data_IF_781634015656
#
_entry.id   IF_781634015656
#
_cell.length_a   1.000
_cell.length_b   1.000
_cell.length_c   1.000
_cell.angle_alpha   90.00
_cell.angle_beta   90.00
_cell.angle_gamma   90.00
#
_symmetry.space_group_name_H-M   'P 1'
#
loop_
_entity.id
_entity.type
_entity.pdbx_description
1 polymer ?
#
# COMPACT_ATOMS: atom_id res chain seq x y z
N UNK A 1 35.76 -31.24 20.50
CA UNK A 1 34.86 -30.76 20.79
C UNK A 1 33.99 -29.95 20.12
N UNK A 2 33.68 -30.45 18.39
CA UNK A 2 33.29 -29.81 17.45
C UNK A 2 32.08 -29.53 17.25
N UNK A 3 31.44 -28.05 17.53
CA UNK A 3 29.77 -27.66 17.66
C UNK A 3 30.02 -28.02 15.87
N UNK A 4 28.46 -28.37 15.95
CA UNK A 4 28.42 -28.41 14.23
C UNK A 4 27.43 -27.16 13.75
N UNK A 5 28.04 -26.49 12.97
CA UNK A 5 26.91 -25.46 12.54
C UNK A 5 26.00 -26.04 12.08
N UNK A 6 24.58 -25.96 12.32
CA UNK A 6 23.65 -26.22 12.06
C UNK A 6 22.96 -25.23 10.95
N UNK A 7 23.37 -25.74 9.56
CA UNK A 7 23.07 -24.82 8.55
C UNK A 7 21.07 -25.02 8.27
N UNK A 8 20.53 -23.82 8.77
CA UNK A 8 19.10 -24.27 7.95
C UNK A 8 19.19 -24.51 6.86
N UNK A 9 18.11 -25.11 6.45
CA UNK A 9 17.74 -25.74 5.22
C UNK A 9 17.50 -24.73 4.33
N UNK A 10 17.86 -24.46 2.81
CA UNK A 10 17.51 -23.30 2.11
C UNK A 10 15.75 -23.75 2.24
N UNK A 11 15.52 -22.42 1.72
CA UNK A 11 14.11 -22.25 1.33
C UNK A 11 13.74 -22.93 -0.05
N UNK A 12 12.15 -23.68 -0.07
CA UNK A 12 12.17 -24.02 -1.02
C UNK A 12 12.03 -23.04 -1.93
N UNK A 13 12.71 -23.56 -4.02
CA UNK A 13 12.38 -22.78 -4.61
C UNK A 13 11.31 -21.96 -5.29
N UNK A 14 10.16 -21.88 -4.63
CA UNK A 14 9.05 -21.82 -5.32
C UNK A 14 7.99 -21.31 -4.36
N UNK A 15 8.53 -20.70 -3.01
CA UNK A 15 8.19 -19.72 -2.35
C UNK A 15 8.74 -18.44 -2.09
N UNK A 16 8.45 -17.54 -3.11
CA UNK A 16 9.13 -15.64 -3.11
C UNK A 16 7.76 -15.14 -2.17
N UNK A 17 7.47 -15.08 -0.71
CA UNK A 17 6.21 -14.37 -0.10
C UNK A 17 6.45 -12.50 -0.33
N UNK A 18 7.11 -12.74 -1.03
CA UNK A 18 8.09 -11.24 -1.68
C UNK A 18 7.97 -10.79 -2.85
N UNK A 19 7.25 -11.37 -3.77
CA UNK A 19 7.01 -11.16 -5.59
C UNK A 19 7.23 -9.60 -5.64
N UNK A 20 8.72 -9.62 -5.80
CA UNK A 20 9.01 -8.13 -6.30
C UNK A 20 8.74 -7.70 -7.74
N UNK A 21 7.68 -7.16 -8.59
CA UNK A 21 7.67 -6.81 -9.85
C UNK A 21 8.52 -5.41 -9.97
N UNK A 22 9.86 -5.70 -10.78
CA UNK A 22 10.48 -4.98 -10.54
C UNK A 22 10.64 -3.60 -11.76
N UNK A 23 9.24 -3.31 -12.34
CA UNK A 23 9.21 -3.22 -13.75
C UNK A 23 7.71 -2.61 -13.79
N UNK A 24 7.51 -1.09 -13.11
CA UNK A 24 5.77 -0.98 -13.51
C UNK A 24 5.95 -0.44 -15.02
N UNK A 25 5.27 -0.97 -15.89
CA UNK A 25 5.38 -0.54 -17.32
C UNK A 25 3.39 0.41 -17.54
N UNK A 26 3.64 0.42 -18.68
CA UNK A 26 1.91 1.44 -19.14
C UNK A 26 0.69 1.12 -19.32
N UNK A 27 1.05 -0.42 -19.14
CA UNK A 27 -0.33 -1.34 -19.48
C UNK A 27 -0.73 -1.00 -18.20
N UNK A 28 0.46 -1.48 -16.78
CA UNK A 28 0.01 -1.55 -15.32
C UNK A 28 -0.32 -0.37 -14.92
N UNK A 29 -0.17 0.91 -15.29
CA UNK A 29 -0.41 2.08 -15.24
C UNK A 29 -1.44 2.46 -15.27
N UNK A 30 -2.38 1.83 -16.93
CA UNK A 30 -3.72 1.93 -17.44
C UNK A 30 -4.66 0.84 -16.63
N UNK A 31 -4.09 -0.25 -15.92
CA UNK A 31 -4.83 -0.93 -15.10
C UNK A 31 -5.00 -0.08 -13.97
N UNK A 32 -4.16 0.33 -13.37
CA UNK A 32 -3.85 0.97 -11.75
C UNK A 32 -5.25 2.21 -12.23
N UNK A 33 -5.48 3.36 -13.18
CA UNK A 33 -6.15 4.45 -13.80
C UNK A 33 -7.86 3.59 -13.72
N UNK A 34 -8.03 2.72 -14.14
CA UNK A 34 -9.36 2.27 -14.57
C UNK A 34 -9.55 1.38 -12.87
N UNK A 35 -8.71 0.54 -12.03
CA UNK A 35 -8.71 0.91 -11.05
C UNK A 35 -9.57 2.20 -9.84
N UNK A 36 -8.93 3.06 -10.26
CA UNK A 36 -8.79 4.35 -9.92
C UNK A 36 -10.12 5.24 -9.79
N UNK A 37 -10.57 5.07 -11.33
CA UNK A 37 -11.64 5.48 -11.43
C UNK A 37 -13.26 4.93 -11.20
N UNK A 38 -13.18 3.21 -11.01
CA UNK A 38 -13.93 2.84 -10.41
C UNK A 38 -14.49 3.77 -8.80
N UNK A 39 -13.23 3.85 -8.51
CA UNK A 39 -13.51 4.68 -6.95
C UNK A 39 -13.57 6.22 -7.09
N UNK A 40 -14.09 6.94 -8.31
CA UNK A 40 -14.36 8.07 -8.20
C UNK A 40 -13.16 9.04 -8.12
N UNK A 41 -11.72 8.52 -8.27
CA UNK A 41 -10.50 9.53 -8.03
C UNK A 41 -10.38 9.16 -9.72
N UNK A 42 -10.87 10.36 -10.42
CA UNK A 42 -10.62 11.22 -12.27
C UNK A 42 -9.15 11.38 -12.18
N UNK A 43 -8.59 10.21 -12.93
CA UNK A 43 -7.44 10.42 -13.88
C UNK A 43 -7.32 11.52 -14.51
N UNK A 44 -6.20 12.49 -14.16
CA UNK A 44 -5.49 13.34 -15.59
C UNK A 44 -4.37 13.01 -15.68
N UNK A 45 -3.86 13.21 -16.88
CA UNK A 45 -2.31 13.22 -17.60
C UNK A 45 -2.12 14.27 -17.67
N UNK A 46 -1.39 15.18 -16.86
CA UNK A 46 -0.82 16.86 -17.58
C UNK A 46 0.44 16.59 -18.02
N UNK A 47 1.24 17.22 -18.94
CA UNK A 47 2.04 17.89 -19.74
C UNK A 47 2.42 19.25 -18.76
N UNK A 48 3.41 18.70 -17.87
CA UNK A 48 4.00 19.40 -17.02
C UNK A 48 5.55 19.02 -17.03
N UNK A 49 6.71 21.04 -16.59
CA UNK A 49 8.22 20.10 -16.86
C UNK A 49 8.31 19.26 -16.00
N UNK A 50 9.65 18.69 -15.75
CA UNK A 50 10.16 17.93 -14.51
C UNK A 50 9.94 18.60 -13.22
N UNK A 51 9.84 19.52 -13.38
CA UNK A 51 9.56 20.23 -11.32
C UNK A 51 8.50 19.95 -10.88
N UNK A 52 7.01 19.06 -11.18
CA UNK A 52 6.18 18.87 -11.04
C UNK A 52 5.34 16.94 -11.38
N UNK A 53 5.69 16.16 -10.59
CA UNK A 53 5.28 14.72 -10.65
C UNK A 53 3.40 14.75 -10.88
N UNK A 54 3.03 15.10 -10.08
CA UNK A 54 1.70 14.63 -9.73
C UNK A 54 0.28 15.91 -8.82
N UNK A 55 -0.02 15.26 -8.50
CA UNK A 55 -1.34 15.93 -7.17
C UNK A 55 -2.18 14.97 -7.13
N UNK A 56 -2.97 14.67 -5.60
CA UNK A 56 -4.35 14.34 -5.83
C UNK A 56 -4.98 16.02 -4.95
N UNK A 57 -6.36 15.69 -4.93
CA UNK A 57 -7.18 16.90 -4.67
C UNK A 57 -8.80 16.57 -4.66
N UNK A 58 -9.41 17.00 -3.29
CA UNK A 58 -10.54 16.37 -3.49
C UNK A 58 -11.64 17.49 -4.18
N UNK A 59 -12.39 16.95 -4.72
CA UNK A 59 -13.35 18.06 -6.03
C UNK A 59 -14.42 17.99 -4.96
N UNK A 60 -15.21 17.12 -4.83
CA UNK A 60 -16.62 17.21 -3.79
C UNK A 60 -16.17 16.06 -2.84
N UNK A 61 -17.09 16.59 -1.86
CA UNK A 61 -17.60 15.77 -0.56
C UNK A 61 -18.45 15.07 -0.84
N UNK A 62 -18.68 13.44 -0.69
CA UNK A 62 -20.31 13.24 -0.50
C UNK A 62 -20.75 13.19 0.77
N UNK A 63 -22.61 13.87 0.94
CA UNK A 63 -22.95 14.18 2.29
C UNK A 63 -23.39 12.83 2.95
N UNK A 64 -23.38 11.71 1.93
CA UNK A 64 -24.51 11.16 2.62
C UNK A 64 -23.58 9.75 3.24
N UNK A 65 -23.25 9.37 4.34
CA UNK A 65 -23.24 7.56 4.00
C UNK A 65 -23.12 7.05 3.26
N UNK A 66 -21.82 6.29 2.60
CA UNK A 66 -21.73 5.01 1.84
C UNK A 66 -21.58 5.60 0.23
N UNK A 67 -22.03 6.57 0.24
CA UNK A 67 -21.66 7.63 -1.02
C UNK A 67 -20.37 7.84 -1.61
N UNK A 68 -19.52 7.69 -2.58
CA UNK A 68 -17.95 8.29 -2.92
C UNK A 68 -17.84 9.39 -2.91
N UNK A 69 -17.30 10.17 -2.42
CA UNK A 69 -16.75 11.67 -2.44
C UNK A 69 -15.71 11.06 -4.01
N UNK A 70 -15.25 12.72 -4.52
CA UNK A 70 -14.97 12.85 -5.74
C UNK A 70 -13.54 12.96 -5.66
N UNK A 71 -12.30 12.66 -6.06
CA UNK A 71 -11.32 12.91 -6.56
C UNK A 71 -10.58 13.28 -7.77
N UNK A 72 -9.42 13.96 -7.39
CA UNK A 72 -8.21 14.41 -9.30
C UNK A 72 -7.03 14.02 -8.42
N UNK A 73 -6.78 12.99 -9.39
CA UNK A 73 -5.95 12.29 -9.40
C UNK A 73 -4.77 13.14 -10.75
N UNK A 74 -3.53 13.49 -10.53
CA UNK A 74 -2.65 14.27 -11.57
C UNK A 74 -1.55 13.75 -11.77
N UNK A 75 -1.35 13.28 -12.98
CA UNK A 75 0.39 12.21 -13.24
C UNK A 75 0.52 12.72 -14.14
N UNK A 76 2.11 13.57 -14.12
CA UNK A 76 2.66 14.15 -15.20
C UNK A 76 3.64 12.61 -16.17
N UNK A 77 3.15 12.68 -17.68
CA UNK A 77 3.58 12.22 -18.51
C UNK A 77 5.12 11.76 -18.79
N UNK A 78 5.72 12.92 -18.54
CA UNK A 78 7.02 13.04 -18.77
C UNK A 78 7.74 12.72 -18.20
N UNK A 79 7.06 11.65 -17.31
CA UNK A 79 8.17 10.89 -16.10
C UNK A 79 7.80 9.44 -16.83
N UNK A 80 9.37 8.25 -16.38
CA UNK A 80 8.80 7.16 -16.54
C UNK A 80 7.87 6.62 -15.66
N UNK A 81 7.51 5.38 -16.13
CA UNK A 81 6.45 4.49 -15.43
C UNK A 81 6.70 4.17 -14.13
N UNK A 82 8.26 3.99 -13.36
CA UNK A 82 8.57 3.77 -12.06
C UNK A 82 8.25 5.05 -11.52
N UNK A 83 8.75 6.34 -11.96
CA UNK A 83 8.56 7.55 -11.43
C UNK A 83 7.01 7.60 -11.62
N UNK A 84 6.42 7.47 -12.19
CA UNK A 84 5.09 7.74 -12.25
C UNK A 84 4.38 6.78 -10.82
N UNK A 85 4.89 5.53 -10.45
CA UNK A 85 3.99 5.06 -9.79
C UNK A 85 4.90 5.11 -8.28
N UNK A 86 5.39 5.49 -8.28
CA UNK A 86 6.45 6.57 -7.31
C UNK A 86 5.39 7.37 -6.70
N UNK A 87 4.99 8.42 -7.96
CA UNK A 87 4.28 9.49 -7.26
C UNK A 87 2.37 9.07 -6.86
N UNK A 88 2.02 8.10 -8.15
CA UNK A 88 0.77 7.49 -7.89
C UNK A 88 0.91 7.47 -6.34
N UNK A 89 1.76 6.21 -5.79
CA UNK A 89 1.87 5.94 -3.96
C UNK A 89 1.94 7.15 -3.93
N UNK A 90 2.92 7.73 -3.46
CA UNK A 90 2.44 8.77 -3.11
C UNK A 90 1.31 9.66 -2.33
N UNK A 91 0.98 10.50 -3.47
CA UNK A 91 -0.50 10.77 -3.81
C UNK A 91 -1.42 10.14 -3.20
N UNK A 92 -1.72 8.46 -3.12
CA UNK A 92 -2.44 8.05 -2.64
C UNK A 92 -2.57 8.24 -1.11
N UNK A 93 -1.07 8.02 -0.88
CA UNK A 93 -0.50 8.55 0.52
C UNK A 93 -1.60 9.49 0.92
N UNK A 94 -1.34 10.42 0.90
CA UNK A 94 -2.46 11.50 1.20
C UNK A 94 -3.50 11.40 1.43
N UNK A 95 -4.23 10.76 -0.01
CA UNK A 95 -5.92 10.44 0.14
C UNK A 95 -5.89 9.50 1.52
N UNK A 96 -5.07 8.03 1.70
CA UNK A 96 -6.03 7.02 2.65
C UNK A 96 -4.64 7.38 4.12
N UNK A 97 -4.43 8.05 4.11
CA UNK A 97 -3.73 8.81 5.24
C UNK A 97 -4.58 9.99 5.77
N UNK A 98 -5.71 10.12 5.18
CA UNK A 98 -6.53 11.29 5.45
C UNK A 98 -6.39 13.03 5.37
N UNK A 99 -5.07 13.24 4.56
CA UNK A 99 -4.66 14.53 4.50
C UNK A 99 -5.70 15.09 4.06
N UNK A 100 -6.24 14.58 3.11
CA UNK A 100 -7.34 14.84 2.65
C UNK A 100 -9.03 15.02 2.87
N UNK A 101 -8.78 14.44 4.54
CA UNK A 101 -10.15 14.69 5.50
C UNK A 101 -10.23 13.33 5.15
N UNK A 102 -11.74 12.86 6.19
CA UNK A 102 -12.35 11.99 6.45
C UNK A 102 -12.99 11.36 5.28
N UNK A 103 -13.27 10.53 5.03
CA UNK A 103 -14.13 9.80 3.86
C UNK A 103 -14.47 8.08 4.54
N UNK A 104 -16.01 8.09 4.53
CA UNK A 104 -16.57 6.48 5.07
C UNK A 104 -16.48 5.61 4.06
N UNK A 105 -16.42 6.10 2.63
CA UNK A 105 -16.59 5.09 1.81
C UNK A 105 -15.72 4.59 1.36
N UNK A 106 -14.67 5.31 1.35
CA UNK A 106 -12.74 4.80 1.39
C UNK A 106 -12.22 4.00 2.85
N UNK A 107 -13.04 4.15 3.59
CA UNK A 107 -12.28 3.63 5.18
C UNK A 107 -11.67 4.60 5.26
N UNK A 108 -11.51 5.98 5.29
CA UNK A 108 -10.54 6.88 5.77
C UNK A 108 -10.99 7.51 7.25
N UNK A 109 -10.40 7.40 8.49
CA UNK A 109 -10.51 7.99 9.64
C UNK A 109 -10.74 9.43 9.46
N UNK A 110 -11.29 9.88 10.52
CA UNK A 110 -10.69 11.68 10.71
C UNK A 110 -9.49 11.33 11.51
N UNK A 111 -8.48 12.56 11.23
CA UNK A 111 -7.16 12.74 11.80
C UNK A 111 -7.42 14.45 12.58
N UNK A 112 -6.46 14.67 13.59
CA UNK A 112 -6.26 16.01 14.08
C UNK A 112 -5.46 16.46 13.03
N UNK A 113 -4.44 18.21 12.85
CA UNK A 113 -4.60 18.80 11.78
C UNK A 113 -2.58 18.65 12.29
N UNK A 114 -2.39 17.87 11.19
CA UNK A 114 -0.56 17.89 11.40
C UNK A 114 0.25 19.16 10.58
N UNK A 115 1.04 19.06 11.10
CA UNK A 115 2.17 20.32 10.41
C UNK A 115 2.29 19.44 8.07
N UNK A 116 2.43 20.65 7.73
CA UNK A 116 2.99 20.04 6.45
C UNK A 116 4.34 19.15 6.44
N UNK A 117 5.05 19.69 6.83
CA UNK A 117 6.02 18.30 7.27
C UNK A 117 5.79 16.94 7.74
N UNK A 118 5.11 16.98 8.40
CA UNK A 118 4.37 15.43 8.71
C UNK A 118 3.51 15.01 7.93
N UNK A 119 2.71 16.32 6.88
CA UNK A 119 2.09 15.40 6.10
C UNK A 119 2.84 14.75 4.74
N UNK A 120 3.75 15.86 4.45
CA UNK A 120 4.66 14.99 3.05
C UNK A 120 5.56 14.04 3.78
N UNK A 121 6.22 14.16 5.07
CA UNK A 121 7.16 12.65 5.55
C UNK A 121 6.18 11.61 5.41
N UNK A 122 4.47 11.55 5.85
CA UNK A 122 3.80 10.58 6.16
C UNK A 122 3.58 9.59 4.60
N UNK A 123 3.08 10.31 4.35
CA UNK A 123 2.92 9.91 2.50
C UNK A 123 4.17 9.35 1.75
N UNK A 124 5.43 10.15 2.18
CA UNK A 124 6.52 9.61 1.45
C UNK A 124 6.61 8.51 2.18
N UNK A 125 6.65 7.76 3.07
CA UNK A 125 7.04 7.16 4.19
C UNK A 125 6.01 5.72 3.37
N UNK A 126 5.01 6.29 2.78
CA UNK A 126 3.70 5.44 2.61
C UNK A 126 4.20 5.02 0.96
N UNK A 127 4.48 5.60 0.20
CA UNK A 127 5.44 6.08 -1.25
C UNK A 127 6.56 4.99 -1.24
N UNK A 128 7.28 5.15 -0.19
CA UNK A 128 8.56 4.13 -0.27
C UNK A 128 8.21 2.79 0.58
N UNK A 129 6.86 2.26 1.30
CA UNK A 129 6.92 1.26 1.43
C UNK A 129 6.23 0.41 0.26
N UNK A 130 5.26 0.89 -0.18
CA UNK A 130 5.02 0.39 -1.52
C UNK A 130 5.62 0.42 -2.64
N UNK A 131 6.77 1.11 -3.14
CA UNK A 131 7.93 0.94 -4.28
C UNK A 131 8.82 -0.09 -3.85
N UNK A 132 9.25 -0.34 -2.48
CA UNK A 132 10.14 -1.37 -1.96
C UNK A 132 9.63 -2.86 -1.75
N UNK A 133 8.35 -2.73 -1.50
CA UNK A 133 7.59 -4.08 -1.90
C UNK A 133 7.35 -4.66 -3.07
N UNK A 134 7.66 -3.67 -4.27
CA UNK A 134 7.15 -3.74 -5.45
C UNK A 134 8.73 -3.88 -6.44
N UNK A 135 9.58 -4.34 -5.75
CA UNK A 135 11.27 -3.71 -6.27
C UNK A 135 11.11 -2.34 -6.74
N UNK A 136 10.61 -1.62 -6.42
CA UNK A 136 11.00 -0.23 -6.97
C UNK A 136 11.94 0.49 -6.67
N UNK A 137 12.80 1.24 -6.73
CA UNK A 137 13.94 2.05 -6.52
C UNK A 137 13.18 3.62 -6.28
N UNK A 138 12.83 4.34 -5.67
CA UNK A 138 12.57 5.55 -5.39
C UNK A 138 13.37 6.31 -4.82
N UNK A 139 12.90 8.12 -5.22
CA UNK A 139 13.76 8.82 -4.49
C UNK A 139 13.35 8.82 -3.02
N UNK A 140 12.34 8.37 -2.59
CA UNK A 140 11.46 8.13 -1.07
C UNK A 140 12.99 7.78 -0.22
N UNK A 141 13.74 6.58 -0.73
CA UNK A 141 14.56 5.73 -0.19
C UNK A 141 15.68 6.93 0.74
N UNK A 142 16.17 7.57 -0.37
CA UNK A 142 17.31 8.73 -0.23
C UNK A 142 16.76 10.34 0.89
N UNK A 143 15.54 10.32 0.48
CA UNK A 143 14.72 11.59 1.49
C UNK A 143 14.38 10.57 2.80
N UNK A 144 14.20 9.62 3.38
CA UNK A 144 13.85 8.74 4.71
C UNK A 144 15.46 8.72 5.50
N UNK A 145 16.12 8.41 4.78
CA UNK A 145 17.48 7.95 5.22
C UNK A 145 18.15 9.26 5.45
N UNK A 146 17.80 10.18 4.65
CA UNK A 146 18.22 11.89 5.23
C UNK A 146 17.32 12.33 6.60
N UNK A 147 16.08 11.97 6.74
CA UNK A 147 15.42 12.43 7.59
C UNK A 147 15.78 11.36 9.05
N UNK A 148 15.65 10.32 8.68
CA UNK A 148 15.73 9.34 9.85
C UNK A 148 17.36 9.46 10.13
N UNK A 149 18.63 10.10 9.90
CA UNK A 149 19.85 10.66 10.52
C UNK A 149 19.72 12.16 10.83
N UNK A 150 18.80 12.97 10.40
CA UNK A 150 18.70 14.11 11.10
C UNK A 150 17.46 14.42 11.86
N UNK A 151 16.36 13.91 12.26
CA UNK A 151 15.71 13.88 13.24
C UNK A 151 15.69 12.37 14.14
N UNK A 152 16.08 12.33 15.12
CA UNK A 152 15.97 10.87 15.91
C UNK A 152 14.37 10.22 16.35
N UNK A 153 13.90 11.31 16.39
CA UNK A 153 11.88 11.38 16.76
C UNK A 153 11.22 10.37 15.89
N UNK A 154 11.02 9.35 15.71
CA UNK A 154 10.23 8.23 15.03
C UNK A 154 8.80 8.91 15.89
N UNK A 155 8.83 9.75 17.18
CA UNK A 155 8.08 9.99 17.66
C UNK A 155 6.92 10.50 16.91
N UNK A 156 6.74 11.46 15.97
CA UNK A 156 6.66 11.89 15.02
C UNK A 156 5.59 11.29 14.01
N UNK A 157 5.82 10.16 13.39
CA UNK A 157 5.35 9.76 12.88
C UNK A 157 4.42 8.47 13.86
N UNK A 158 2.79 8.62 12.81
CA UNK A 158 1.96 7.00 13.26
C UNK A 158 2.10 6.24 12.29
N UNK A 159 2.69 5.40 12.53
CA UNK A 159 3.37 4.45 11.83
C UNK A 159 1.99 3.53 11.54
N UNK A 160 1.36 3.07 12.48
CA UNK A 160 -0.11 2.34 12.31
C UNK A 160 -0.91 3.00 10.97
N UNK A 161 -1.14 4.12 11.04
CA UNK A 161 -1.63 5.38 10.01
C UNK A 161 -0.59 5.03 8.64
N UNK A 162 0.35 4.79 8.66
CA UNK A 162 1.04 4.95 7.87
C UNK A 162 1.27 3.29 7.00
N UNK A 163 1.37 2.32 8.03
CA UNK A 163 1.00 0.98 7.38
C UNK A 163 -0.64 0.40 7.01
N UNK A 164 -1.20 0.99 7.33
CA UNK A 164 -3.22 1.18 7.38
C UNK A 164 -3.05 1.33 6.06
N UNK A 165 -2.58 2.78 5.35
CA UNK A 165 -2.39 3.39 4.44
C UNK A 165 -1.11 2.46 3.18
N UNK A 166 -0.56 2.37 3.41
CA UNK A 166 -0.38 1.35 2.33
C UNK A 166 -0.61 0.08 1.97
N UNK A 167 -1.53 -0.49 3.10
CA UNK A 167 -2.32 -1.72 2.95
C UNK A 167 -3.52 -1.46 1.91
N UNK A 168 -3.91 -0.16 2.28
CA UNK A 168 -4.81 0.54 1.36
C UNK A 168 -4.27 0.89 -0.44
N UNK A 169 -3.51 1.57 -0.05
CA UNK A 169 -2.75 1.61 -1.66
C UNK A 169 -2.93 0.42 -2.15
N UNK A 170 -2.54 -0.46 -2.05
CA UNK A 170 -1.86 -2.14 -2.08
C UNK A 170 -3.46 -2.33 -2.63
N UNK A 171 -4.27 -2.52 -2.06
CA UNK A 171 -5.85 -3.04 -2.23
C UNK A 171 -6.21 -2.90 -3.48
N UNK A 172 -6.09 -1.09 -3.57
CA UNK A 172 -7.03 -0.28 -4.58
C UNK A 172 -6.50 -0.18 -5.66
N UNK A 173 -5.09 -0.31 -5.51
CA UNK A 173 -3.85 -0.94 -7.06
C UNK A 173 -4.03 -2.30 -7.33
N UNK A 174 -4.46 -3.36 -6.89
CA UNK A 174 -4.74 -4.99 -6.60
C UNK A 174 -3.21 -5.69 -6.62
N UNK A 175 -2.68 -4.99 -6.00
CA UNK A 175 -0.88 -5.06 -5.22
C UNK A 175 -1.30 -6.34 -4.01
N UNK A 176 -2.07 -7.01 -3.41
CA UNK A 176 -2.35 -7.34 -2.64
C UNK A 176 -2.12 -8.97 -2.97
N UNK A 177 -1.56 -9.70 -2.84
CA UNK A 177 -1.51 -11.35 -2.82
C UNK A 177 -2.49 -11.52 -2.37
N UNK A 178 -3.49 -12.78 -3.59
CA UNK A 178 -4.33 -13.65 -3.40
C UNK A 178 -4.42 -13.99 -2.17
N UNK A 179 -4.90 -13.99 -0.34
CA UNK A 179 -4.80 -14.41 0.36
C UNK A 179 -5.49 -16.43 -0.45
N UNK A 180 -4.95 -17.44 -0.41
CA UNK A 180 -5.26 -18.42 -0.73
C UNK A 180 -5.89 -18.90 0.68
N UNK A 181 -7.00 -18.44 1.36
CA UNK A 181 -7.55 -19.58 2.74
C UNK A 181 -7.80 -20.55 2.10
N UNK A 182 -6.66 -21.64 2.65
CA UNK A 182 -6.82 -23.07 2.79
C UNK A 182 -7.88 -23.53 3.92
N UNK A 183 -9.08 -24.01 3.25
CA UNK A 183 -9.81 -24.18 4.07
C UNK A 183 -9.55 -25.78 5.23
N UNK A 184 -9.03 -25.31 6.25
CA UNK A 184 -8.95 -26.98 6.99
C UNK A 184 -9.93 -27.61 6.95
N UNK A 185 -8.86 -28.88 6.16
CA UNK A 185 -9.51 -30.09 5.97
C UNK A 185 -10.52 -30.48 7.15
N UNK A 186 -11.95 -31.31 7.28
CA UNK A 186 -12.67 -31.38 8.21
C UNK A 186 -11.89 -32.89 8.83
N UNK A 187 -11.47 -32.82 10.03
CA UNK A 187 -10.55 -34.00 10.77
C UNK A 187 -11.98 -34.53 10.46
N UNK A 188 -10.78 -36.08 10.49
CA UNK A 188 -11.77 -37.25 10.05
C UNK A 188 -12.67 -37.56 11.57
N UNK A 189 -13.89 -38.26 11.43
CA UNK A 189 -14.87 -37.78 12.31
C UNK A 189 -14.05 -39.68 12.58
N UNK A 190 -13.83 -39.97 13.83
CA UNK A 190 -13.83 -40.93 14.68
C UNK A 190 -15.09 -41.34 15.00
N UNK A 191 -15.61 -42.21 14.30
CA UNK A 191 -16.80 -43.19 14.84
C UNK A 191 -16.80 -43.56 15.99
N UNK A 192 -16.54 -43.31 17.55
CA UNK A 192 -16.56 -43.96 18.70
C UNK A 192 -18.18 -45.06 18.82
N UNK A 193 -17.88 -46.28 18.65
CA UNK A 193 -18.42 -47.64 18.15
C UNK A 193 -19.05 -47.24 19.59
N UNK A 194 -20.29 -47.12 20.68
CA UNK A 194 -20.36 -47.42 21.98
C UNK A 194 -21.13 -48.53 22.13
N UNK A 195 -20.80 -49.72 22.03
CA UNK A 195 -20.74 -51.53 21.95
C UNK A 195 -19.69 -52.09 22.65
N UNK A 196 -19.66 -51.94 24.01
CA UNK A 196 -19.25 -53.16 24.47
C UNK A 196 -19.15 -52.63 26.17
N UNK A 197 -19.84 -53.03 26.88
CA UNK A 197 -20.42 -53.23 27.60
C UNK A 197 -21.22 -54.97 27.94
N UNK A 198 -20.90 -55.70 28.24
CA UNK A 198 -21.50 -56.99 29.21
C UNK A 198 -20.21 -58.18 29.10
N UNK A 199 -19.50 -58.41 30.00
CA UNK A 199 -18.86 -59.35 30.47
C UNK A 199 -17.85 -59.11 31.40
#
# INVERSE_FOLDING_TARGET
>A
MTWLTQMEPPLPEDVSPFAAYGTVDEATLSAYKNRLEKKNIIWHTIDAGDGKAGSIALISRSEKPGEPSQYKMAVNRNHNPNVRFATLAHELGHLFLGHLGKDKYLNIPERPKLSHAQVELEAESVSYIICSRNGIKSKAESYLSTYVSSDTSIENLDLYQIMRAAGQVENILGLSAPTKYDRPSKAPTSDVNMQDTLF
#
